data_IF_357282539203
#
_entry.id   IF_357282539203
#
_cell.length_a   1.000
_cell.length_b   1.000
_cell.length_c   1.000
_cell.angle_alpha   90.00
_cell.angle_beta   90.00
_cell.angle_gamma   90.00
#
_symmetry.space_group_name_H-M   'P 1'
#
loop_
_entity.id
_entity.type
_entity.pdbx_description
1 polymer ?
#
# COMPACT_ATOMS: atom_id res chain seq x y z
N UNK A 1 -25.52 10.27 -5.25
CA UNK A 1 -24.73 9.60 -5.76
C UNK A 1 -24.11 8.45 -5.35
N UNK A 2 -24.35 7.23 -5.12
CA UNK A 2 -23.81 6.66 -4.50
C UNK A 2 -23.30 5.33 -6.00
N UNK A 3 -22.41 5.49 -6.05
CA UNK A 3 -21.75 4.76 -7.35
C UNK A 3 -21.95 2.92 -7.47
N UNK A 4 -22.57 2.45 -7.99
CA UNK A 4 -22.75 1.57 -7.61
C UNK A 4 -21.33 0.23 -8.16
N UNK A 5 -21.02 0.09 -6.97
CA UNK A 5 -19.71 0.40 -7.13
C UNK A 5 -19.35 -1.85 -7.23
N UNK A 6 -20.29 -2.59 -6.81
CA UNK A 6 -20.10 -4.15 -6.91
C UNK A 6 -20.83 -5.03 -7.89
N UNK A 7 -20.81 -4.31 -9.32
CA UNK A 7 -21.60 -5.64 -10.05
C UNK A 7 -20.83 -6.28 -10.77
N UNK A 8 -20.26 -7.39 -10.26
CA UNK A 8 -19.69 -8.40 -10.92
C UNK A 8 -20.00 -8.31 -12.26
N UNK A 9 -19.31 -7.98 -13.14
CA UNK A 9 -20.36 -8.49 -14.42
C UNK A 9 -19.71 -9.46 -15.18
N UNK A 10 -20.93 -10.64 -14.94
CA UNK A 10 -21.15 -11.98 -15.61
C UNK A 10 -21.48 -11.34 -17.07
N UNK A 11 -19.80 -12.39 -17.96
CA UNK A 11 -20.14 -11.97 -19.57
C UNK A 11 -19.98 -13.48 -19.73
N UNK A 12 -20.50 -13.53 -20.68
CA UNK A 12 -20.42 -14.99 -21.37
C UNK A 12 -19.10 -15.29 -22.19
N UNK A 13 -18.44 -16.16 -21.59
CA UNK A 13 -16.58 -16.55 -22.56
C UNK A 13 -16.66 -15.97 -23.53
N UNK A 14 -17.46 -16.33 -24.47
CA UNK A 14 -17.55 -16.12 -25.75
C UNK A 14 -17.36 -14.87 -25.95
N UNK A 15 -17.78 -13.88 -25.23
CA UNK A 15 -17.96 -12.16 -25.62
C UNK A 15 -16.32 -12.04 -25.00
N UNK A 16 -16.36 -12.51 -23.58
CA UNK A 16 -14.48 -11.66 -23.56
C UNK A 16 -13.57 -12.47 -24.11
N UNK A 17 -13.84 -13.87 -24.72
CA UNK A 17 -12.74 -14.02 -25.79
C UNK A 17 -12.74 -12.89 -26.58
N UNK A 18 -13.86 -12.64 -27.69
CA UNK A 18 -14.42 -11.59 -28.51
C UNK A 18 -13.16 -10.28 -28.32
N UNK A 19 -13.87 -9.65 -26.95
CA UNK A 19 -13.21 -8.24 -26.12
C UNK A 19 -11.60 -8.34 -26.23
N UNK A 20 -11.23 -9.27 -25.23
CA UNK A 20 -9.92 -9.88 -25.68
C UNK A 20 -9.16 -9.27 -26.97
N UNK A 21 -9.75 -10.57 -27.98
CA UNK A 21 -8.97 -10.27 -29.78
C UNK A 21 -9.18 -9.04 -30.07
N UNK A 22 -10.10 -8.11 -29.62
CA UNK A 22 -9.95 -6.63 -30.32
C UNK A 22 -9.21 -5.88 -29.40
N UNK A 23 -8.75 -6.12 -28.55
CA UNK A 23 -7.62 -5.21 -27.62
C UNK A 23 -6.14 -5.70 -28.33
N UNK A 24 -6.01 -7.12 -28.75
CA UNK A 24 -4.45 -7.73 -28.74
C UNK A 24 -4.44 -8.33 -30.37
N UNK A 25 -5.51 -7.68 -31.20
CA UNK A 25 -5.52 -8.66 -32.72
C UNK A 25 -4.08 -7.84 -33.71
N UNK A 26 -3.76 -6.83 -33.20
CA UNK A 26 -2.63 -5.98 -33.80
C UNK A 26 -0.99 -6.10 -32.61
N UNK A 27 -1.42 -6.90 -32.01
CA UNK A 27 0.14 -7.30 -31.28
C UNK A 27 0.36 -8.92 -31.43
N UNK A 28 1.89 -8.57 -32.35
CA UNK A 28 2.14 -9.91 -32.85
C UNK A 28 2.50 -11.38 -31.65
N UNK A 29 3.21 -10.80 -30.90
CA UNK A 29 3.36 -11.27 -29.66
C UNK A 29 2.44 -12.14 -29.02
N UNK A 30 0.88 -11.73 -29.59
CA UNK A 30 0.02 -12.06 -28.80
C UNK A 30 -0.80 -12.71 -29.27
N UNK A 31 -0.75 -12.76 -30.77
CA UNK A 31 -1.41 -14.07 -32.00
C UNK A 31 -1.15 -15.46 -31.55
N UNK A 32 0.23 -15.94 -31.42
CA UNK A 32 0.55 -17.05 -31.09
C UNK A 32 -0.19 -17.72 -29.81
N UNK A 33 0.26 -17.10 -28.65
CA UNK A 33 -0.12 -17.20 -27.42
C UNK A 33 -1.90 -17.58 -27.04
N UNK A 34 -2.27 -16.37 -27.64
CA UNK A 34 -3.76 -16.92 -28.27
C UNK A 34 -4.56 -18.00 -28.83
N UNK A 35 -3.63 -18.21 -29.88
CA UNK A 35 -4.23 -19.25 -30.80
C UNK A 35 -3.65 -20.64 -29.67
N UNK A 36 -2.76 -20.91 -28.89
CA UNK A 36 -2.37 -21.69 -27.99
C UNK A 36 -3.27 -21.57 -27.10
N UNK A 37 -3.85 -20.68 -26.11
CA UNK A 37 -4.90 -20.35 -25.24
C UNK A 37 -6.61 -21.45 -25.95
N UNK A 38 -6.35 -21.20 -27.54
CA UNK A 38 -7.94 -21.47 -27.86
C UNK A 38 -7.29 -22.81 -27.79
N UNK A 39 -6.62 -23.75 -28.47
CA UNK A 39 -6.29 -25.03 -28.87
C UNK A 39 -6.09 -25.83 -27.27
N UNK A 40 -5.45 -25.35 -26.50
CA UNK A 40 -5.72 -25.69 -25.29
C UNK A 40 -6.82 -26.11 -24.67
N UNK A 41 -7.76 -25.17 -25.03
CA UNK A 41 -9.36 -25.26 -24.46
C UNK A 41 -10.47 -26.30 -25.26
N UNK A 42 -9.93 -26.38 -26.34
CA UNK A 42 -10.26 -27.29 -26.76
C UNK A 42 -10.05 -29.14 -27.06
N UNK A 43 -8.79 -28.73 -26.65
CA UNK A 43 -7.86 -29.96 -27.02
C UNK A 43 -7.24 -30.49 -25.58
N UNK A 44 -7.38 -29.72 -24.18
CA UNK A 44 -6.63 -29.60 -23.32
C UNK A 44 -6.84 -31.25 -22.79
N UNK A 45 -7.53 -31.93 -22.76
CA UNK A 45 -7.76 -33.27 -22.31
C UNK A 45 -6.84 -34.70 -23.69
N UNK A 46 -6.56 -34.21 -24.96
CA UNK A 46 -5.81 -35.07 -25.67
C UNK A 46 -4.64 -34.72 -25.35
N UNK A 47 -3.81 -33.53 -24.34
CA UNK A 47 -3.03 -33.24 -24.32
C UNK A 47 -1.98 -33.95 -22.97
N UNK A 48 -0.84 -34.53 -22.93
CA UNK A 48 -0.52 -35.29 -21.99
C UNK A 48 0.41 -34.16 -21.24
N UNK A 49 1.09 -34.69 -19.74
CA UNK A 49 2.17 -34.04 -19.02
C UNK A 49 2.96 -32.82 -19.47
N UNK A 50 3.23 -33.03 -20.82
CA UNK A 50 4.58 -32.37 -21.50
C UNK A 50 3.72 -31.26 -22.38
N UNK A 51 2.59 -31.11 -22.71
CA UNK A 51 1.77 -30.24 -23.63
C UNK A 51 1.85 -30.83 -25.02
N UNK A 52 2.10 -32.05 -25.31
CA UNK A 52 1.98 -32.88 -26.93
C UNK A 52 0.83 -33.69 -26.84
N UNK A 53 0.23 -33.19 -27.74
CA UNK A 53 -0.84 -33.70 -28.75
C UNK A 53 -1.00 -35.29 -28.88
N UNK A 54 -2.15 -36.37 -28.09
CA UNK A 54 -2.05 -37.71 -28.45
C UNK A 54 -3.16 -38.11 -29.93
N UNK A 55 -3.57 -36.84 -30.36
CA UNK A 55 -4.47 -37.04 -31.23
C UNK A 55 -5.73 -37.54 -31.01
N UNK A 56 -6.67 -38.24 -32.24
CA UNK A 56 -7.61 -38.36 -31.67
C UNK A 56 -9.21 -37.11 -31.70
N UNK A 57 -9.65 -37.54 -31.33
CA UNK A 57 -11.37 -36.79 -31.19
C UNK A 57 -11.04 -35.60 -30.46
N UNK A 58 -11.71 -34.80 -30.62
CA UNK A 58 -11.39 -33.15 -29.80
C UNK A 58 -11.84 -33.69 -28.37
N UNK A 59 -11.39 -33.41 -27.66
CA UNK A 59 -11.23 -33.73 -26.09
C UNK A 59 -11.13 -32.41 -25.32
N UNK A 60 -12.38 -31.50 -25.24
CA UNK A 60 -12.20 -29.92 -24.44
C UNK A 60 -12.56 -29.76 -23.34
N UNK A 61 -11.55 -29.31 -22.32
CA UNK A 61 -11.52 -29.38 -20.92
C UNK A 61 -12.77 -28.97 -20.63
N UNK A 62 -13.43 -29.51 -19.04
CA UNK A 62 -13.77 -28.94 -18.64
C UNK A 62 -14.44 -27.73 -18.49
N UNK A 63 -15.89 -27.58 -17.95
CA UNK A 63 -16.29 -26.30 -18.61
C UNK A 63 -15.72 -25.21 -17.48
N UNK A 64 -16.00 -25.50 -15.94
CA UNK A 64 -15.05 -24.74 -15.10
C UNK A 64 -13.57 -24.52 -15.31
N UNK A 65 -13.02 -24.92 -16.00
CA UNK A 65 -11.58 -25.18 -16.40
C UNK A 65 -11.46 -24.01 -17.28
N UNK A 66 -12.04 -24.28 -17.96
CA UNK A 66 -12.30 -23.57 -19.73
C UNK A 66 -11.79 -21.86 -19.72
N UNK A 67 -12.14 -21.31 -18.80
CA UNK A 67 -11.55 -19.52 -18.44
C UNK A 67 -10.72 -19.50 -17.60
N UNK A 68 -10.20 -20.72 -16.84
CA UNK A 68 -9.32 -20.46 -15.83
C UNK A 68 -8.03 -20.65 -16.70
N UNK A 69 -7.74 -21.82 -17.79
CA UNK A 69 -6.97 -22.15 -18.76
C UNK A 69 -6.56 -20.84 -19.72
N UNK A 70 -7.84 -20.27 -20.23
CA UNK A 70 -7.36 -19.80 -21.21
C UNK A 70 -6.78 -18.20 -20.71
N UNK A 71 -7.27 -17.94 -19.55
CA UNK A 71 -6.82 -16.54 -19.14
C UNK A 71 -5.23 -17.38 -18.38
N UNK A 72 -4.85 -18.63 -18.13
CA UNK A 72 -4.10 -18.42 -17.20
C UNK A 72 -2.67 -18.28 -18.52
N UNK A 73 -2.78 -18.55 -19.55
CA UNK A 73 -2.20 -18.78 -20.91
C UNK A 73 -1.58 -17.18 -21.05
N UNK A 74 -2.31 -16.55 -20.77
CA UNK A 74 -2.90 -14.71 -21.32
C UNK A 74 -1.96 -14.11 -20.35
N UNK A 75 -2.29 -14.41 -19.15
CA UNK A 75 -2.35 -13.70 -17.77
C UNK A 75 -0.81 -12.98 -17.95
N UNK A 76 0.40 -13.00 -18.85
CA UNK A 76 1.71 -12.66 -18.54
C UNK A 76 1.86 -11.88 -19.62
N UNK A 77 1.29 -11.79 -20.54
CA UNK A 77 1.05 -10.92 -21.62
C UNK A 77 -0.18 -9.67 -22.16
N UNK A 78 -1.30 -9.63 -21.43
CA UNK A 78 -2.53 -8.94 -21.51
C UNK A 78 -2.36 -8.41 -20.31
N UNK A 79 -1.96 -6.91 -19.44
CA UNK A 79 -2.80 -6.07 -18.83
C UNK A 79 -4.18 -6.11 -18.40
N UNK A 80 -5.17 -7.02 -19.52
CA UNK A 80 -6.76 -7.13 -18.86
C UNK A 80 -6.74 -8.19 -18.18
N UNK A 81 -5.49 -9.18 -18.02
CA UNK A 81 -5.78 -10.55 -17.56
C UNK A 81 -5.17 -10.31 -15.95
N UNK A 82 -5.35 -10.36 -14.46
CA UNK A 82 -4.61 -10.74 -13.88
C UNK A 82 -5.12 -11.26 -12.41
N UNK A 83 -4.58 -12.48 -12.47
CA UNK A 83 -5.08 -13.57 -11.59
C UNK A 83 -5.21 -13.50 -9.87
N UNK A 84 -6.48 -12.50 -9.12
CA UNK A 84 -6.72 -12.46 -8.31
C UNK A 84 -6.37 -13.75 -7.05
N UNK A 85 -5.32 -14.79 -6.47
CA UNK A 85 -5.38 -15.62 -6.10
C UNK A 85 -5.70 -15.31 -4.40
N UNK A 86 -7.11 -15.19 -4.48
CA UNK A 86 -7.61 -15.27 -3.22
C UNK A 86 -7.36 -16.48 -2.35
N UNK A 87 -6.19 -16.65 -1.64
CA UNK A 87 -5.83 -17.52 -0.19
C UNK A 87 -5.70 -17.08 1.06
N UNK A 88 -5.47 -17.94 1.90
CA UNK A 88 -4.70 -17.38 3.57
C UNK A 88 -3.89 -16.76 3.62
N UNK A 89 -2.89 -16.80 2.40
CA UNK A 89 -1.55 -16.39 2.54
C UNK A 89 -1.63 -15.06 2.33
N UNK A 90 -2.76 -14.33 0.67
CA UNK A 90 -2.66 -13.65 0.62
C UNK A 90 -3.51 -12.67 1.54
N UNK A 91 -4.56 -12.54 1.96
CA UNK A 91 -5.61 -12.44 3.15
C UNK A 91 -4.56 -11.63 4.28
N UNK A 92 -3.65 -13.04 4.79
CA UNK A 92 -3.05 -12.61 5.67
C UNK A 92 -1.91 -11.47 5.70
N UNK A 93 -1.33 -11.35 4.40
CA UNK A 93 -0.07 -10.44 3.51
C UNK A 93 -0.90 -9.13 3.66
N UNK A 94 -2.04 -8.80 3.52
CA UNK A 94 -2.98 -7.77 3.18
C UNK A 94 -4.07 -7.18 5.01
N UNK A 95 -3.93 -8.14 6.09
CA UNK A 95 -4.25 -7.54 7.35
C UNK A 95 -2.63 -7.50 7.42
N UNK A 96 -1.66 -8.14 7.72
CA UNK A 96 -0.09 -7.40 8.25
C UNK A 96 0.53 -5.90 7.90
N UNK A 97 -0.39 -5.82 6.30
CA UNK A 97 0.00 -4.73 5.78
C UNK A 97 -0.65 -3.39 6.46
N UNK A 98 -2.25 -3.16 6.53
CA UNK A 98 -3.04 -2.70 6.75
C UNK A 98 -2.48 -2.16 8.02
N UNK A 99 -2.22 -3.56 9.20
CA UNK A 99 -1.97 -2.79 10.56
C UNK A 99 -0.95 -2.22 10.52
N UNK A 100 0.07 -2.55 9.87
CA UNK A 100 1.42 -2.26 9.89
C UNK A 100 1.48 -0.41 9.37
N UNK A 101 0.53 -0.16 8.61
CA UNK A 101 0.27 1.39 7.80
C UNK A 101 -0.82 1.71 8.81
N UNK A 102 -1.81 1.39 9.98
CA UNK A 102 -2.57 1.67 10.57
C UNK A 102 -1.68 2.05 11.87
N UNK A 103 -0.36 1.04 12.47
CA UNK A 103 0.08 1.72 13.69
C UNK A 103 0.97 2.95 13.37
N UNK A 104 1.45 2.67 12.14
CA UNK A 104 2.44 3.86 11.47
C UNK A 104 2.06 5.63 11.47
N UNK A 105 0.61 5.27 11.16
CA UNK A 105 -0.07 6.03 10.72
C UNK A 105 -0.55 6.86 11.98
N UNK A 106 -1.05 6.22 13.02
CA UNK A 106 -1.23 6.53 14.89
C UNK A 106 -0.18 6.98 15.18
N UNK A 107 1.08 6.26 15.00
CA UNK A 107 2.28 7.15 15.95
C UNK A 107 2.87 8.16 15.50
N UNK A 108 2.55 8.32 14.38
CA UNK A 108 3.19 9.40 13.05
C UNK A 108 2.10 10.71 13.55
N UNK A 109 1.01 10.59 13.74
CA UNK A 109 -0.11 11.63 14.14
C UNK A 109 -0.09 11.79 15.50
N UNK A 110 0.24 11.07 16.85
CA UNK A 110 0.48 11.29 18.17
C UNK A 110 1.75 12.01 17.69
N UNK A 111 3.01 11.83 17.45
CA UNK A 111 4.19 12.76 17.34
C UNK A 111 3.86 13.87 16.91
N UNK A 112 3.21 13.99 15.93
CA UNK A 112 2.69 15.56 15.09
C UNK A 112 2.42 16.35 16.27
N UNK A 113 1.06 15.56 17.19
CA UNK A 113 0.46 16.17 18.40
C UNK A 113 1.81 17.02 19.65
N UNK A 114 2.26 15.58 19.60
CA UNK A 114 3.50 16.06 20.40
C UNK A 114 4.43 17.00 20.52
N UNK A 115 4.68 16.87 19.15
CA UNK A 115 5.82 17.95 18.49
C UNK A 115 4.91 19.69 18.44
N UNK A 116 3.94 19.99 18.45
CA UNK A 116 3.15 21.05 18.32
C UNK A 116 2.29 21.73 19.84
N UNK A 117 2.25 20.67 20.27
CA UNK A 117 1.39 20.42 21.39
C UNK A 117 1.79 20.82 22.84
N UNK A 118 1.08 20.71 23.43
CA UNK A 118 1.03 20.50 24.75
C UNK A 118 1.88 19.96 25.52
N UNK A 119 2.18 19.82 26.50
CA UNK A 119 3.05 18.82 27.83
C UNK A 119 2.66 17.30 27.99
N UNK A 120 0.91 17.70 28.29
CA UNK A 120 0.20 16.31 28.20
C UNK A 120 0.26 15.86 26.61
N UNK A 121 0.41 15.77 25.64
CA UNK A 121 0.55 15.21 24.24
C UNK A 121 1.29 14.70 24.20
N UNK A 122 2.65 15.30 24.82
CA UNK A 122 4.44 14.64 25.04
C UNK A 122 4.37 13.95 26.11
N UNK A 123 3.81 13.43 26.78
CA UNK A 123 3.68 12.89 28.14
C UNK A 123 2.41 11.70 27.45
N UNK A 124 1.32 11.53 26.55
CA UNK A 124 0.72 10.82 25.96
C UNK A 124 1.34 10.01 24.84
N UNK A 125 2.62 10.73 24.05
CA UNK A 125 3.15 10.12 23.15
C UNK A 125 4.37 9.12 24.13
N UNK A 126 5.07 9.63 24.99
CA UNK A 126 5.99 8.91 25.60
C UNK A 126 5.26 7.86 25.99
N UNK A 127 4.15 7.60 26.72
CA UNK A 127 3.04 6.46 27.45
C UNK A 127 3.29 5.74 26.19
N UNK A 128 2.73 5.60 25.00
CA UNK A 128 2.63 5.02 24.03
C UNK A 128 3.94 4.62 23.42
N UNK A 129 5.50 4.97 23.50
CA UNK A 129 6.16 4.98 22.87
C UNK A 129 6.81 3.77 24.13
N UNK A 130 6.68 3.57 25.09
CA UNK A 130 7.21 2.98 26.59
C UNK A 130 6.28 1.60 26.30
N UNK A 131 4.78 1.52 26.02
CA UNK A 131 3.93 0.58 25.69
C UNK A 131 5.18 -0.27 24.19
N UNK A 132 5.38 0.21 23.71
CA UNK A 132 6.33 -0.38 22.25
C UNK A 132 7.47 -0.94 22.29
N UNK A 133 7.98 -0.83 23.93
CA UNK A 133 9.46 -1.87 24.49
C UNK A 133 8.71 -2.75 24.90
N UNK A 134 7.66 -2.98 25.53
CA UNK A 134 6.64 -4.17 26.27
C UNK A 134 6.33 -4.73 25.33
N UNK A 135 6.48 -6.30 25.55
CA UNK A 135 6.12 -7.04 24.42
C UNK A 135 4.22 -7.37 24.68
N UNK A 136 3.45 -6.99 26.34
CA UNK A 136 2.20 -7.38 26.64
C UNK A 136 1.57 -6.09 26.02
N UNK A 137 2.12 -4.89 26.18
CA UNK A 137 1.47 -3.83 25.67
C UNK A 137 1.50 -3.43 24.59
N UNK A 138 2.44 -4.06 23.60
CA UNK A 138 2.21 -3.92 22.29
C UNK A 138 1.12 -4.57 21.88
N UNK A 139 0.57 -5.93 22.44
CA UNK A 139 -0.43 -6.78 21.94
C UNK A 139 -1.82 -6.00 22.13
N UNK A 140 -1.82 -5.12 23.29
CA UNK A 140 -2.96 -4.25 23.62
C UNK A 140 -2.96 -3.50 22.14
N UNK A 141 -1.62 -2.62 22.43
CA UNK A 141 -2.14 -1.62 21.57
C UNK A 141 -2.35 -1.85 19.51
N UNK A 142 -1.55 -2.91 19.40
CA UNK A 142 -2.10 -3.72 17.92
C UNK A 142 -3.43 -4.21 17.68
N UNK A 143 -4.35 -4.80 18.94
CA UNK A 143 -5.51 -4.78 19.06
C UNK A 143 -6.00 -3.72 18.77
N UNK A 144 -6.55 -2.53 19.84
CA UNK A 144 -6.59 -1.47 19.27
C UNK A 144 -6.82 -0.90 18.17
N UNK A 145 -5.31 -0.51 17.82
CA UNK A 145 -5.45 0.12 15.82
C UNK A 145 -6.20 -0.62 15.31
N UNK A 146 -5.92 -2.35 15.28
CA UNK A 146 -6.43 -2.97 14.41
C UNK A 146 -8.00 -2.66 14.23
N UNK A 147 -8.96 -2.86 15.78
CA UNK A 147 -10.07 -2.91 16.23
C UNK A 147 -10.68 -1.54 15.24
N UNK A 148 -9.65 -0.34 15.93
CA UNK A 148 -10.18 1.09 15.52
C UNK A 148 -9.98 1.58 14.21
N UNK A 149 -8.77 0.95 12.92
CA UNK A 149 -8.72 1.51 12.11
C UNK A 149 -9.60 0.60 11.09
N UNK A 150 -10.63 -0.11 11.76
CA UNK A 150 -11.82 -1.24 10.85
C UNK A 150 -10.98 -2.01 9.87
N UNK A 151 -10.11 -2.37 10.26
CA UNK A 151 -9.10 -2.94 9.08
C UNK A 151 -9.42 -4.48 8.95
N UNK A 152 -10.11 -4.88 9.78
CA UNK A 152 -10.92 -6.41 9.66
C UNK A 152 -12.17 -6.32 8.64
N UNK A 153 -13.00 -4.89 8.65
CA UNK A 153 -14.27 -4.30 7.16
C UNK A 153 -13.22 -4.01 6.43
N UNK A 154 -11.80 -3.34 6.11
CA UNK A 154 -11.42 -2.75 4.62
C UNK A 154 -10.91 -4.19 4.25
N UNK A 155 -10.83 -5.32 5.08
CA UNK A 155 -10.17 -6.56 4.20
C UNK A 155 -11.69 -7.26 3.90
N UNK A 156 -12.72 -7.50 4.75
CA UNK A 156 -13.79 -7.84 4.40
C UNK A 156 -14.80 -7.71 2.92
N UNK A 157 -14.46 -5.80 3.02
CA UNK A 157 -15.13 -5.34 1.83
C UNK A 157 -14.11 -5.30 0.45
N UNK A 158 -12.88 -6.14 0.57
CA UNK A 158 -11.71 -6.45 -0.33
C UNK A 158 -11.72 -8.13 -0.88
N UNK A 159 -12.31 -8.66 -0.15
CA UNK A 159 -12.56 -10.24 -0.14
C UNK A 159 -13.82 -10.61 -0.18
N UNK A 160 -14.92 -9.99 0.14
CA UNK A 160 -16.46 -10.58 -0.07
C UNK A 160 -16.65 -10.71 -1.46
N UNK A 161 -17.37 -12.51 -1.33
CA UNK A 161 -17.62 -12.56 -2.72
C UNK A 161 -16.66 -13.37 -3.77
N UNK A 162 -15.31 -12.92 -2.95
CA UNK A 162 -13.74 -13.66 -3.68
C UNK A 162 -12.99 -15.32 -3.26
N UNK A 163 -13.58 -15.50 -1.71
CA UNK A 163 -13.76 -16.34 -1.01
C UNK A 163 -15.11 -17.05 -0.13
N UNK A 164 -14.95 -18.17 0.56
CA UNK A 164 -16.17 -18.46 1.04
C UNK A 164 -15.70 -17.81 2.91
N UNK A 165 -16.88 -17.65 3.02
CA UNK A 165 -17.10 -16.02 4.38
C UNK A 165 -16.73 -16.84 5.76
N UNK A 166 -16.66 -18.47 5.85
CA UNK A 166 -15.98 -18.82 6.35
C UNK A 166 -14.50 -19.05 6.61
N UNK A 167 -13.93 -18.86 5.34
CA UNK A 167 -12.45 -19.09 5.67
C UNK A 167 -11.77 -17.52 5.57
N UNK A 168 -12.73 -16.54 5.00
CA UNK A 168 -12.21 -15.08 5.59
C UNK A 168 -12.54 -14.92 6.97
N UNK A 169 -13.40 -15.05 7.64
CA UNK A 169 -13.48 -15.16 9.41
C UNK A 169 -12.22 -15.84 9.93
N UNK A 170 -12.11 -17.17 9.30
CA UNK A 170 -11.49 -18.03 10.09
C UNK A 170 -9.91 -16.72 9.57
N UNK A 171 -9.36 -16.54 8.80
CA UNK A 171 -8.06 -15.74 8.36
C UNK A 171 -8.15 -14.25 9.63
N UNK A 172 -9.15 -13.66 9.36
CA UNK A 172 -9.23 -12.33 10.72
C UNK A 172 -8.51 -12.81 11.87
N UNK A 173 -9.86 -14.00 12.51
CA UNK A 173 -9.24 -14.92 14.17
C UNK A 173 -7.83 -15.24 14.50
N UNK A 174 -6.97 -15.74 13.32
CA UNK A 174 -5.80 -16.33 13.11
C UNK A 174 -4.99 -15.41 13.32
N UNK A 175 -5.17 -14.47 12.43
CA UNK A 175 -4.62 -12.69 12.81
C UNK A 175 -4.45 -12.13 13.81
N UNK A 176 -5.77 -11.97 14.04
CA UNK A 176 -5.60 -11.17 15.54
C UNK A 176 -5.24 -12.51 16.95
N UNK A 177 -5.41 -13.64 16.82
CA UNK A 177 -4.33 -14.02 17.67
C UNK A 177 -2.98 -14.55 17.52
N UNK A 178 -2.40 -14.05 16.37
CA UNK A 178 -1.16 -13.88 15.84
C UNK A 178 -0.43 -12.33 16.01
N UNK A 179 -1.41 -11.42 16.34
CA UNK A 179 -1.31 -9.92 16.51
C UNK A 179 0.13 -9.64 17.50
N UNK A 180 0.03 -10.38 18.37
CA UNK A 180 1.29 -10.18 19.77
C UNK A 180 2.79 -10.41 19.10
N UNK A 181 3.02 -11.12 17.84
CA UNK A 181 4.03 -11.54 17.68
C UNK A 181 4.33 -11.55 15.95
N UNK A 182 3.53 -10.08 16.03
CA UNK A 182 3.86 -9.45 14.36
C UNK A 182 4.88 -8.60 14.62
N UNK A 183 5.84 -8.73 13.47
CA UNK A 183 7.00 -8.10 13.37
C UNK A 183 6.80 -7.13 12.38
N UNK A 184 7.08 -6.11 12.41
CA UNK A 184 7.16 -5.02 11.69
C UNK A 184 8.31 -5.06 10.47
N UNK A 185 7.52 -4.78 9.28
CA UNK A 185 8.44 -5.59 7.95
C UNK A 185 9.27 -3.89 7.64
N UNK A 186 9.17 -2.89 8.46
CA UNK A 186 9.90 -1.97 8.25
C UNK A 186 10.46 -1.59 9.84
N UNK A 187 11.18 -2.18 10.13
CA UNK A 187 11.65 -1.69 11.26
C UNK A 187 12.49 -0.19 11.45
N UNK A 188 12.88 0.33 10.09
CA UNK A 188 13.54 1.20 10.40
C UNK A 188 13.06 2.62 10.48
N UNK A 189 11.48 2.77 10.28
CA UNK A 189 10.47 3.53 9.89
C UNK A 189 10.10 3.47 11.33
N UNK A 190 9.90 2.59 11.86
CA UNK A 190 9.38 2.19 13.42
C UNK A 190 10.08 3.09 14.05
N UNK A 191 11.58 2.95 14.18
CA UNK A 191 12.80 3.50 14.39
C UNK A 191 12.52 4.65 14.85
N UNK A 192 12.40 5.24 13.45
CA UNK A 192 12.61 6.68 13.28
C UNK A 192 11.28 7.43 13.81
N UNK A 193 10.30 6.82 14.13
CA UNK A 193 8.86 7.14 14.64
C UNK A 193 9.34 7.38 16.20
N UNK A 194 9.73 6.86 16.54
CA UNK A 194 9.81 6.50 18.30
C UNK A 194 11.09 6.88 18.79
N UNK A 195 11.76 7.70 17.95
CA UNK A 195 13.34 8.55 18.45
C UNK A 195 12.35 9.42 19.34
N UNK A 196 13.08 9.73 20.67
CA UNK A 196 13.17 11.41 21.36
C UNK A 196 12.77 12.38 20.63
N UNK A 197 11.57 12.80 20.85
CA UNK A 197 11.49 14.64 20.95
C UNK A 197 12.93 15.26 20.70
N UNK A 198 13.18 16.07 19.79
CA UNK A 198 14.35 17.15 20.67
C UNK A 198 13.50 18.44 21.59
N UNK A 199 14.66 17.90 22.10
CA UNK A 199 14.48 19.05 23.08
C UNK A 199 14.38 20.62 23.15
N UNK A 200 14.50 21.16 22.12
CA UNK A 200 14.87 22.09 21.48
C UNK A 200 13.57 23.09 20.48
N UNK A 201 12.56 22.50 20.53
CA UNK A 201 11.25 23.15 20.48
C UNK A 201 10.96 24.61 20.99
N UNK A 202 11.24 24.41 22.30
CA UNK A 202 10.77 25.64 22.90
C UNK A 202 11.82 27.04 22.33
N UNK A 203 12.97 26.72 21.70
CA UNK A 203 14.22 27.78 21.27
C UNK A 203 13.41 28.57 20.44
N UNK A 204 12.44 27.97 19.52
CA UNK A 204 12.03 28.87 18.16
C UNK A 204 10.54 29.30 18.72
N UNK A 205 10.01 29.10 19.80
CA UNK A 205 8.91 29.87 20.11
C UNK A 205 9.34 31.09 21.03
N UNK A 206 10.24 30.84 21.54
CA UNK A 206 10.65 32.15 22.73
C UNK A 206 11.47 32.35 22.12
N UNK A 207 12.29 32.80 20.82
CA UNK A 207 12.70 33.49 19.48
C UNK A 207 12.00 34.19 18.74
N UNK A 208 10.71 33.67 18.69
CA UNK A 208 9.32 34.37 18.17
C UNK A 208 9.07 35.62 18.55
N UNK A 209 8.52 35.25 20.23
CA UNK A 209 8.32 35.92 21.54
C UNK A 209 9.00 37.35 21.55
N UNK A 210 10.16 36.84 21.92
CA UNK A 210 11.62 37.74 22.10
C UNK A 210 11.19 38.54 20.64
N UNK A 211 10.78 38.56 19.33
CA UNK A 211 10.77 39.58 18.56
C UNK A 211 9.61 40.31 18.38
N UNK A 212 8.87 39.79 18.77
CA UNK A 212 7.70 40.36 18.73
C UNK A 212 7.52 41.33 19.83
N UNK A 213 7.86 40.74 21.14
CA UNK A 213 8.47 41.72 22.61
C UNK A 213 8.79 43.09 21.97
N UNK A 214 10.27 42.91 21.30
CA UNK A 214 11.13 44.36 21.31
C UNK A 214 10.20 44.90 19.99
N UNK A 215 9.63 44.69 19.23
CA UNK A 215 8.97 45.62 18.36
C UNK A 215 7.84 46.29 18.97
N UNK A 216 7.27 46.23 20.34
CA UNK A 216 6.61 46.62 20.94
C UNK A 216 6.79 47.62 22.29
N UNK A 217 8.19 47.93 22.69
CA UNK A 217 8.49 48.87 23.36
C UNK A 217 9.40 49.57 23.25
N UNK A 218 8.95 50.12 22.12
CA UNK A 218 9.32 51.60 21.52
C UNK A 218 8.77 52.45 21.54
N UNK A 219 7.85 53.61 22.90
CA UNK A 219 7.64 54.26 22.86
C UNK A 219 8.79 56.00 22.28
N UNK A 220 9.00 55.83 21.19
CA UNK A 220 9.44 57.14 20.80
C UNK A 220 9.06 57.72 19.26
N UNK A 221 8.55 58.68 19.48
CA UNK A 221 7.75 59.39 18.53
C UNK A 221 8.52 60.08 17.29
N UNK A 222 9.39 59.48 16.28
CA UNK A 222 10.20 59.76 15.57
C UNK A 222 9.77 59.07 13.87
N UNK A 223 9.67 60.16 12.84
CA UNK A 223 9.29 59.65 11.72
C UNK A 223 10.36 59.46 10.70
N UNK A 224 10.64 57.90 10.34
CA UNK A 224 11.99 57.60 9.90
C UNK A 224 11.60 57.45 8.28
N UNK A 225 11.36 57.84 7.09
CA UNK A 225 11.48 57.70 6.24
C UNK A 225 12.05 56.00 5.54
N UNK A 226 11.58 55.79 4.36
CA UNK A 226 12.40 54.62 3.44
C UNK A 226 13.34 54.90 2.99
N UNK A 227 14.35 54.05 3.01
CA UNK A 227 16.02 54.16 2.44
C UNK A 227 16.22 52.85 2.30
N UNK A 228 16.30 52.98 0.58
CA UNK A 228 16.93 51.78 -0.06
C UNK A 228 17.54 50.74 0.21
N UNK A 229 16.68 49.71 -0.70
CA UNK A 229 17.21 48.51 -1.05
C UNK A 229 18.98 48.38 -1.54
N UNK A 230 19.45 47.35 -1.00
CA UNK A 230 21.08 47.09 -2.07
C UNK A 230 21.44 45.59 -1.39
N UNK A 231 21.43 45.14 -2.24
CA UNK A 231 21.38 43.60 -2.40
C UNK A 231 22.93 43.14 -2.24
N UNK A 232 22.60 42.07 -1.61
CA UNK A 232 23.83 41.09 -1.17
C UNK A 232 23.57 40.06 -1.99
N UNK A 233 24.00 39.08 -3.00
CA UNK A 233 23.83 38.05 -3.30
C UNK A 233 25.02 37.02 -2.98
N UNK A 234 25.08 35.70 -2.74
CA UNK A 234 26.26 34.77 -3.18
C UNK A 234 25.63 33.68 -3.23
N UNK A 235 24.84 32.76 -4.37
CA UNK A 235 25.90 31.95 -4.89
C UNK A 235 25.94 30.51 -4.39
N UNK A 236 24.71 29.60 -4.82
CA UNK A 236 24.81 28.46 -4.76
C UNK A 236 25.66 27.72 -6.00
N UNK A 237 26.68 26.56 -5.80
CA UNK A 237 27.22 25.96 -6.73
C UNK A 237 26.86 24.38 -6.44
N UNK A 238 26.80 24.44 -7.93
CA UNK A 238 26.05 23.40 -8.48
C UNK A 238 27.25 21.92 -8.25
N UNK A 239 26.65 20.75 -7.48
CA UNK A 239 27.84 19.09 -7.69
C UNK A 239 27.34 18.57 -8.62
N UNK A 240 27.59 18.49 -9.79
CA UNK A 240 28.54 17.53 -10.50
C UNK A 240 27.80 15.99 -10.42
N UNK A 241 26.98 15.15 -11.31
CA UNK A 241 26.51 14.02 -11.64
C UNK A 241 27.89 13.32 -11.90
N UNK A 242 28.51 11.95 -11.20
CA UNK A 242 29.16 11.15 -12.26
C UNK A 242 28.89 10.40 -13.28
N UNK A 243 29.28 10.62 -14.52
CA UNK A 243 28.91 9.65 -16.04
C UNK A 243 29.37 8.00 -15.53
N UNK A 244 28.56 7.52 -16.46
CA UNK A 244 29.11 6.40 -16.96
C UNK A 244 29.98 5.91 -17.61
N UNK A 245 30.48 5.00 -17.22
CA UNK A 245 31.61 4.37 -18.15
C UNK A 245 31.42 2.79 -19.11
N UNK A 246 31.65 2.87 -20.10
CA UNK A 246 30.88 1.91 -21.25
C UNK A 246 32.31 0.66 -20.80
N UNK A 247 32.02 -0.75 -21.01
CA UNK A 247 32.98 -1.81 -21.42
C UNK A 247 33.87 -1.62 -22.51
N UNK A 248 34.95 -2.06 -22.25
CA UNK A 248 35.27 -3.14 -23.81
C UNK A 248 34.21 -4.68 -23.32
#
# INVERSE_FOLDING_TARGET
MQADKDKSLTVPLADFIRWLWTEVKDKPDFIVPFAQALYEIQRGYNLNKQGIDMGGNDKPICYGGTANKFCEKLSSLSPLIQFLYVNKKTITKKLKQLTEEATFGFIKELRNQAITGSEAERERFKQVIAQLTDDERVSILLKDVFTKSAIASAVNNEFSGRCREEDLVKCVEDFQAALPYLQFADQKELNTLVRPLPDKIQASASRLNTFFQSSTNSTDNDPIQFGSSNSQTFLLEDEELPKQSHRP
#
